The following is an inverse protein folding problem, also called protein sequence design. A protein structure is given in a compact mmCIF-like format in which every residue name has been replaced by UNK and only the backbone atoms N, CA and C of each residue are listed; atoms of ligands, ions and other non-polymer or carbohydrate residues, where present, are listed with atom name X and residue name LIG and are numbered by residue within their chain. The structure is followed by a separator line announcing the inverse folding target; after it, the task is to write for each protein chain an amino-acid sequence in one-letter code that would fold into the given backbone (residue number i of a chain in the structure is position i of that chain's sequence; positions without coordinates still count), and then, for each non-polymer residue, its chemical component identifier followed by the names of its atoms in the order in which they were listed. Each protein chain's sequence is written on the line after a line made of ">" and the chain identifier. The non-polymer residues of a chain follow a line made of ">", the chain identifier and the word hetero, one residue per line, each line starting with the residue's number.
data_IF_259969355498
#
_entry.id   IF_259969355498
#
_cell.length_a   1.000
_cell.length_b   1.000
_cell.length_c   1.000
_cell.angle_alpha   90.00
_cell.angle_beta   90.00
_cell.angle_gamma   90.00
#
_symmetry.space_group_name_H-M   'P 1'
#
loop_
_entity.id
_entity.type
_entity.pdbx_description
1 polymer ?
#
# COMPACT_ATOMS: atom_id res chain seq x y z
N UNK A 1 25.36 -16.89 16.31
CA UNK A 1 24.44 -17.29 15.27
C UNK A 1 24.15 -15.68 14.49
N UNK A 2 25.09 -15.30 13.11
CA UNK A 2 24.70 -14.62 12.71
C UNK A 2 25.29 -15.41 11.24
N UNK A 3 24.89 -16.16 10.46
CA UNK A 3 25.43 -16.60 8.90
C UNK A 3 24.10 -15.33 8.28
N UNK A 4 25.59 -14.97 7.10
CA UNK A 4 24.51 -14.19 5.53
C UNK A 4 25.50 -13.30 5.75
N UNK A 5 26.37 -13.38 5.21
CA UNK A 5 27.23 -12.23 3.89
C UNK A 5 28.46 -12.85 3.14
N UNK A 6 27.75 -13.77 1.99
CA UNK A 6 28.79 -14.54 1.62
C UNK A 6 27.94 -14.05 0.31
N UNK A 7 28.16 -13.29 -0.47
CA UNK A 7 27.87 -12.27 -1.86
C UNK A 7 29.18 -11.22 -2.57
N UNK A 8 30.19 -11.59 -1.84
CA UNK A 8 31.44 -10.99 -2.32
C UNK A 8 32.26 -11.53 -2.20
N UNK A 9 32.58 -11.90 -3.81
CA UNK A 9 33.44 -12.62 -4.65
C UNK A 9 34.79 -12.86 -3.52
N UNK A 10 36.17 -14.07 -4.05
CA UNK A 10 37.69 -14.34 -3.21
C UNK A 10 38.50 -13.20 -3.50
N UNK A 11 38.22 -12.28 -3.70
CA UNK A 11 39.30 -10.84 -3.31
C UNK A 11 38.54 -9.89 -2.80
N UNK A 12 39.02 -9.71 -1.60
CA UNK A 12 39.15 -8.43 -1.74
C UNK A 12 39.94 -8.14 0.17
N UNK A 13 41.11 -7.44 -0.64
CA UNK A 13 42.48 -7.09 0.46
C UNK A 13 41.63 -5.69 0.22
N UNK A 14 40.72 -5.31 0.88
CA UNK A 14 40.01 -3.97 0.77
C UNK A 14 39.53 -3.46 2.00
N UNK A 15 39.28 -2.26 2.71
CA UNK A 15 38.50 -1.40 3.90
C UNK A 15 36.95 -1.33 3.26
N UNK A 16 35.98 -1.75 4.50
CA UNK A 16 34.70 -1.60 4.21
C UNK A 16 34.06 -0.99 5.33
N UNK A 17 32.85 -0.05 4.72
CA UNK A 17 32.26 0.81 6.38
C UNK A 17 30.84 -0.08 6.13
N UNK A 18 29.94 -0.36 7.19
CA UNK A 18 28.62 -0.29 6.77
C UNK A 18 27.62 0.11 7.97
N UNK A 19 26.70 0.56 7.32
CA UNK A 19 25.52 0.72 8.30
C UNK A 19 24.72 0.27 8.35
N UNK A 20 23.47 -0.24 9.39
CA UNK A 20 22.30 -0.45 9.66
C UNK A 20 21.13 0.44 9.00
N UNK A 21 20.17 -0.28 8.24
CA UNK A 21 19.00 0.87 7.83
C UNK A 21 17.93 0.03 8.86
N UNK A 22 17.39 0.96 9.43
CA UNK A 22 16.53 0.58 11.41
C UNK A 22 15.11 1.51 10.49
N UNK A 23 14.20 0.88 10.45
CA UNK A 23 12.84 1.40 10.44
C UNK A 23 12.07 0.89 11.69
N UNK A 24 11.54 2.12 12.59
CA UNK A 24 11.18 1.27 14.03
C UNK A 24 11.49 0.87 14.77
N UNK A 25 12.97 1.22 14.45
CA UNK A 25 14.57 0.49 15.47
C UNK A 25 13.95 -1.43 14.80
N UNK A 26 13.46 -1.56 14.23
CA UNK A 26 13.26 -2.24 13.68
C UNK A 26 15.07 -2.79 12.24
N UNK A 27 15.55 -3.55 12.55
CA UNK A 27 16.84 -3.45 10.87
C UNK A 27 15.90 -4.15 9.73
N UNK A 28 16.36 -3.51 8.91
CA UNK A 28 15.25 -4.12 7.46
C UNK A 28 16.61 -4.22 6.42
N UNK A 29 17.78 -4.00 6.66
CA UNK A 29 18.52 -3.85 5.78
C UNK A 29 20.09 -3.24 6.16
N UNK A 30 21.22 -3.01 4.94
CA UNK A 30 22.49 -2.89 5.71
C UNK A 30 22.94 -1.50 4.20
N UNK A 31 23.40 -0.24 4.66
CA UNK A 31 24.12 -0.13 3.68
C UNK A 31 25.50 -0.37 3.63
N UNK A 32 26.11 -0.79 2.45
CA UNK A 32 27.84 -1.44 2.43
C UNK A 32 28.51 -0.50 1.69
N UNK A 33 29.44 -0.12 2.22
CA UNK A 33 30.64 0.62 1.36
C UNK A 33 32.01 -0.20 1.09
N UNK A 34 32.83 -0.26 0.17
CA UNK A 34 34.27 -1.39 0.34
C UNK A 34 34.54 -0.28 -0.83
N UNK A 35 36.26 -0.33 -0.47
CA UNK A 35 36.94 0.69 -0.81
C UNK A 35 38.59 -0.40 -0.77
N UNK A 36 39.69 -0.13 -1.96
CA UNK A 36 40.69 -0.78 -1.81
C UNK A 36 41.26 -0.16 -0.70
N UNK A 37 42.30 -1.31 -0.29
CA UNK A 37 43.12 -0.84 1.26
C UNK A 37 44.18 0.31 1.30
N UNK A 38 44.50 0.55 0.22
CA UNK A 38 45.12 2.04 -0.08
C UNK A 38 44.25 3.23 0.07
N UNK A 39 43.07 3.02 0.43
CA UNK A 39 42.32 4.18 0.76
C UNK A 39 41.45 3.84 1.89
N UNK A 40 41.92 4.13 3.29
CA UNK A 40 40.91 3.82 4.31
C UNK A 40 40.13 4.83 4.80
N UNK A 41 38.68 4.37 5.10
CA UNK A 41 37.75 5.26 5.73
C UNK A 41 38.38 6.40 6.76
N UNK A 42 37.76 7.57 6.69
CA UNK A 42 37.82 8.59 8.21
C UNK A 42 36.88 7.97 8.81
N UNK A 43 36.87 8.83 10.10
CA UNK A 43 35.68 8.74 11.05
C UNK A 43 34.59 9.66 9.99
N UNK A 44 34.24 10.68 9.23
CA UNK A 44 33.69 11.21 9.09
C UNK A 44 32.89 10.76 8.11
N UNK A 45 33.68 9.70 7.37
CA UNK A 45 32.79 9.21 6.33
C UNK A 45 32.08 7.34 6.69
N UNK A 46 32.57 7.19 7.99
CA UNK A 46 31.98 6.29 9.01
C UNK A 46 30.03 6.83 9.26
N UNK A 47 30.71 8.53 9.81
CA UNK A 47 29.38 9.15 10.31
C UNK A 47 28.34 9.37 9.06
N UNK A 48 28.85 9.96 7.77
CA UNK A 48 28.04 10.08 7.22
C UNK A 48 27.14 8.88 6.94
N UNK A 49 27.99 7.77 6.12
CA UNK A 49 27.50 6.19 6.11
C UNK A 49 26.50 5.99 7.08
N UNK A 50 26.35 6.27 8.03
CA UNK A 50 25.63 6.19 9.35
C UNK A 50 24.19 6.97 9.15
N UNK A 51 24.38 8.37 8.78
CA UNK A 51 23.41 9.06 8.45
C UNK A 51 22.82 8.59 7.53
N UNK A 52 23.17 8.26 6.18
CA UNK A 52 22.58 7.66 5.13
C UNK A 52 21.58 6.57 5.67
N UNK A 53 22.08 5.58 5.90
CA UNK A 53 21.16 4.72 6.34
C UNK A 53 20.03 4.95 7.47
N UNK A 54 20.12 5.89 8.09
CA UNK A 54 19.32 6.42 8.98
C UNK A 54 18.15 7.16 8.07
N UNK A 55 18.62 7.85 7.20
CA UNK A 55 17.47 8.45 6.26
C UNK A 55 16.79 7.35 5.18
N UNK A 56 17.76 6.53 5.48
CA UNK A 56 17.08 5.37 4.13
C UNK A 56 15.70 4.68 4.80
N UNK A 57 15.93 4.51 6.44
CA UNK A 57 15.29 4.05 7.23
C UNK A 57 13.83 4.42 7.25
N UNK A 58 13.68 6.30 7.57
CA UNK A 58 12.73 7.31 7.43
C UNK A 58 12.10 7.09 6.11
N UNK A 59 12.92 7.10 4.70
CA UNK A 59 12.27 7.21 3.74
C UNK A 59 11.51 6.23 3.30
N UNK A 60 11.89 5.06 3.56
CA UNK A 60 11.27 3.28 3.37
C UNK A 60 10.08 3.20 4.25
N UNK A 61 10.12 3.60 5.20
CA UNK A 61 8.89 3.39 6.25
C UNK A 61 7.91 4.55 5.58
N UNK A 62 8.16 5.69 5.19
CA UNK A 62 7.02 6.50 4.56
C UNK A 62 6.67 6.13 3.00
N UNK A 63 7.16 5.76 2.36
CA UNK A 63 6.84 4.94 1.07
C UNK A 63 6.12 3.53 1.51
N UNK A 64 6.36 2.90 2.06
CA UNK A 64 5.85 2.02 2.51
C UNK A 64 4.02 1.93 3.19
N UNK A 65 4.24 3.53 4.24
CA UNK A 65 3.25 3.87 4.73
C UNK A 65 1.96 4.21 3.20
N UNK A 66 2.97 5.10 2.74
CA UNK A 66 1.99 6.02 1.23
C UNK A 66 1.43 5.20 0.37
N UNK A 67 2.25 3.63 0.05
CA UNK A 67 1.69 2.34 -0.87
C UNK A 67 0.01 1.81 0.09
N UNK A 68 0.50 1.63 1.44
CA UNK A 68 -0.56 1.10 2.36
C UNK A 68 -2.22 2.32 2.16
N UNK A 69 -1.37 4.04 2.05
CA UNK A 69 -2.52 4.44 2.51
C UNK A 69 -3.51 4.69 0.66
N UNK A 70 -2.74 4.47 -0.36
CA UNK A 70 -3.37 4.54 -1.62
C UNK A 70 -4.08 2.98 -2.14
N UNK A 71 -3.83 2.03 -1.44
CA UNK A 71 -4.41 0.58 -1.40
C UNK A 71 -5.87 0.89 -0.48
N UNK A 72 -5.57 1.62 0.28
CA UNK A 72 -6.97 1.46 1.34
C UNK A 72 -8.36 2.47 0.77
N UNK A 73 -7.20 3.35 -0.11
CA UNK A 73 -8.15 4.33 -0.74
C UNK A 73 -9.00 4.05 -1.87
N UNK A 74 -8.67 3.05 -2.50
CA UNK A 74 -9.01 2.83 -3.71
C UNK A 74 -10.07 1.44 -3.36
N UNK A 75 -9.33 0.51 -2.55
CA UNK A 75 -10.88 -0.29 -1.56
C UNK A 75 -11.93 0.40 -1.12
N UNK A 76 -11.97 2.01 -0.29
CA UNK A 76 -13.16 2.75 0.28
C UNK A 76 -14.04 3.25 -0.95
N UNK A 77 -12.72 3.48 -2.18
CA UNK A 77 -13.90 4.19 -3.34
C UNK A 77 -14.83 2.79 -4.01
N UNK A 78 -13.85 1.77 -4.30
CA UNK A 78 -15.01 0.46 -4.56
C UNK A 78 -16.11 0.31 -3.47
N UNK A 79 -15.71 0.87 -2.35
CA UNK A 79 -17.22 0.16 -1.77
C UNK A 79 -18.34 0.98 -1.43
N UNK A 80 -17.80 2.74 -2.06
CA UNK A 80 -18.33 3.35 -2.04
C UNK A 80 -19.67 3.72 -3.06
N UNK A 81 -18.90 3.20 -3.87
CA UNK A 81 -19.43 3.23 -5.91
C UNK A 81 -20.48 1.92 -5.61
N UNK A 82 -19.95 0.54 -4.91
CA UNK A 82 -20.67 -0.56 -5.02
C UNK A 82 -22.25 0.10 -3.88
N UNK A 83 -22.27 0.64 -3.04
CA UNK A 83 -23.07 1.10 -2.10
C UNK A 83 -24.19 2.01 -3.03
N UNK A 84 -23.53 2.73 -3.73
CA UNK A 84 -23.88 3.49 -4.82
C UNK A 84 -25.01 2.92 -5.93
N UNK A 85 -24.17 2.14 -6.42
CA UNK A 85 -24.92 1.27 -7.57
C UNK A 85 -25.82 0.56 -6.42
N UNK A 86 -26.09 0.60 -5.04
CA UNK A 86 -26.90 -1.07 -5.05
C UNK A 86 -28.04 -0.31 -4.42
N UNK A 87 -28.30 1.27 -3.87
CA UNK A 87 -28.83 2.07 -3.55
C UNK A 87 -29.55 2.87 -4.85
N UNK A 88 -29.56 2.67 -5.84
CA UNK A 88 -30.07 3.05 -6.99
C UNK A 88 -30.79 2.16 -7.50
N UNK A 89 -30.01 1.44 -7.50
CA UNK A 89 -31.09 -0.20 -8.23
C UNK A 89 -32.27 -0.33 -7.10
N UNK A 90 -31.70 -0.19 -5.92
CA UNK A 90 -33.12 -0.71 -5.24
C UNK A 90 -34.33 0.36 -5.39
N UNK A 91 -33.43 1.42 -5.63
CA UNK A 91 -34.76 2.84 -5.81
C UNK A 91 -35.47 2.63 -7.28
N UNK A 92 -35.12 2.49 -8.35
CA UNK A 92 -35.56 1.93 -9.54
C UNK A 92 -36.44 0.50 -9.27
N UNK A 93 -35.86 -0.03 -8.96
CA UNK A 93 -36.77 -1.70 -8.64
C UNK A 93 -38.07 -1.13 -7.97
N UNK A 94 -37.91 -0.55 -6.36
CA UNK A 94 -38.78 0.09 -5.84
C UNK A 94 -40.19 1.09 -6.47
N UNK A 95 -39.60 1.75 -7.19
CA UNK A 95 -39.92 2.48 -8.34
C UNK A 95 -41.14 2.01 -8.93
N UNK A 96 -40.52 0.75 -9.96
CA UNK A 96 -41.14 0.19 -10.59
C UNK A 96 -42.18 -1.11 -10.25
N UNK A 97 -42.10 -1.27 -9.20
CA UNK A 97 -42.79 -2.20 -7.69
C UNK A 97 -43.90 -1.21 -7.91
N UNK A 98 -44.05 -0.12 -7.39
CA UNK A 98 -44.97 1.10 -7.09
C UNK A 98 -45.56 1.09 -8.46
N UNK A 99 -45.08 1.36 -9.65
CA UNK A 99 -46.09 1.28 -10.90
C UNK A 99 -46.43 0.25 -11.34
N UNK A 100 -46.01 -0.63 -11.06
CA UNK A 100 -46.62 -1.81 -11.46
C UNK A 100 -47.87 -2.50 -11.04
N UNK A 101 -48.49 -1.89 -9.06
CA UNK A 101 -49.01 -2.01 -8.72
C UNK A 101 -49.95 -1.40 -8.78
N UNK A 102 -50.02 -0.42 -9.25
CA UNK A 102 -50.64 1.14 -9.96
C UNK A 102 -51.45 0.37 -11.22
N UNK A 103 -50.76 -0.29 -12.09
CA UNK A 103 -51.78 -1.06 -13.39
C UNK A 103 -52.53 -1.76 -12.85
N UNK A 104 -51.88 -2.62 -12.10
CA UNK A 104 -52.78 -3.92 -11.33
C UNK A 104 -53.95 -3.48 -10.75
N UNK A 105 -53.85 -2.47 -9.97
CA UNK A 105 -55.72 -1.98 -9.25
C UNK A 105 -56.42 -1.23 -10.20
N UNK A 106 -55.74 -0.33 -11.89
CA UNK A 106 -56.51 -0.64 -12.41
C UNK A 106 -57.28 -1.41 -13.27
N UNK A 107 -56.52 -2.28 -13.95
CA UNK A 107 -56.72 -3.50 -14.16
C UNK A 107 -57.69 -4.24 -13.56
N UNK A 108 -57.95 -4.77 -12.20
CA UNK A 108 -58.72 -5.50 -11.10
C UNK A 108 -59.97 -4.42 -11.36
N UNK A 109 -59.88 -2.50 -11.10
CA UNK A 109 -61.57 -2.13 -11.21
C UNK A 109 -61.95 -1.91 -12.55
N UNK A 110 -61.01 -2.10 -13.33
CA UNK A 110 -61.51 -2.02 -14.55
C UNK A 110 -62.36 -2.98 -15.89
N UNK A 111 -62.04 -4.42 -14.77
CA UNK A 111 -63.08 -5.80 -15.03
C UNK A 111 -64.62 -5.27 -14.74
N UNK A 112 -64.42 -4.73 -13.40
CA UNK A 112 -66.05 -4.82 -12.26
C UNK A 112 -66.79 -3.03 -13.42
N UNK A 113 -66.39 -2.76 -14.10
CA UNK A 113 -66.98 -2.24 -15.45
C UNK A 113 -67.97 -1.97 -16.38
N UNK A 114 -67.77 -3.92 -17.11
CA UNK A 114 -67.89 -4.45 -18.24
C UNK A 114 -69.01 -5.83 -18.07
N UNK A 115 -69.25 -5.63 -16.81
CA UNK A 115 -70.85 -6.54 -16.52
C UNK A 115 -71.94 -6.23 -16.45
#
# INVERSE_FOLDING_TARGET
>A
MQEGAGILGDKIPGTCISAPIRSKGINIGAIFVARPRSQPFNPDEGELVAALASQVGAVLQNAQLFSKSGAIAVLQERQRVAREVHDGLAQTLGYLSVQMGIVDHFLANGESARA
#
